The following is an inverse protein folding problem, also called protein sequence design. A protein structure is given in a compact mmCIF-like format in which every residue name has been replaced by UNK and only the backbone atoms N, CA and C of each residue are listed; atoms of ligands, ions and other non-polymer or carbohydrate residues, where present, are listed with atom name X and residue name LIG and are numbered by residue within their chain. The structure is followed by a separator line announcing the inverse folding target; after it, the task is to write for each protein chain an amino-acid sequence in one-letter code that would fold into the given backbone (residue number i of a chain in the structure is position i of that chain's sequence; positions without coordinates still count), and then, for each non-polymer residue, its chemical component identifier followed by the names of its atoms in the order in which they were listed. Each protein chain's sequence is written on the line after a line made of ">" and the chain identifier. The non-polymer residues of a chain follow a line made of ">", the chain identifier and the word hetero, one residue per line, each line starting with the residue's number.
data_IF_854603180171
#
_entry.id   IF_854603180171
#
_cell.length_a   1.000
_cell.length_b   1.000
_cell.length_c   1.000
_cell.angle_alpha   90.00
_cell.angle_beta   90.00
_cell.angle_gamma   90.00
#
_symmetry.space_group_name_H-M   'P 1'
#
loop_
_entity.id
_entity.type
_entity.pdbx_description
1 polymer ?
#
# COMPACT_ATOMS: atom_id res chain seq x y z
N UNK A 1 14.84 -10.00 5.18
CA UNK A 1 15.49 -10.07 4.21
C UNK A 1 17.07 -9.77 4.73
N UNK A 2 17.50 -8.25 4.38
CA UNK A 2 18.89 -7.71 4.77
C UNK A 2 19.35 -7.96 6.49
N UNK A 3 18.56 -7.31 6.79
CA UNK A 3 18.22 -6.99 8.70
C UNK A 3 18.34 -8.47 9.15
N UNK A 4 17.53 -9.69 8.72
CA UNK A 4 17.62 -10.71 8.61
C UNK A 4 18.61 -11.86 8.60
N UNK A 5 19.57 -11.55 7.67
CA UNK A 5 20.87 -12.01 7.25
C UNK A 5 20.59 -12.93 6.27
N UNK A 6 19.30 -12.20 4.76
CA UNK A 6 18.81 -13.47 3.90
C UNK A 6 19.06 -12.27 2.32
N UNK A 7 19.76 -12.96 1.95
CA UNK A 7 20.36 -12.17 0.56
C UNK A 7 18.66 -11.43 -0.43
N UNK A 8 19.29 -10.10 -0.16
CA UNK A 8 17.76 -9.38 -0.92
C UNK A 8 17.94 -9.19 -2.47
N UNK A 9 17.79 -9.56 -3.18
CA UNK A 9 17.96 -9.51 -4.76
C UNK A 9 16.67 -8.14 -5.21
N UNK A 10 17.12 -7.18 -5.11
CA UNK A 10 15.96 -5.74 -5.57
C UNK A 10 14.91 -6.47 -7.29
N UNK A 11 15.47 -7.26 -8.03
CA UNK A 11 14.90 -7.12 -9.18
C UNK A 11 13.58 -8.89 -9.01
N UNK A 12 14.64 -9.53 -8.07
CA UNK A 12 13.43 -10.45 -7.86
C UNK A 12 12.19 -10.55 -6.84
N UNK A 13 12.31 -9.06 -6.13
CA UNK A 13 11.64 -8.85 -5.10
C UNK A 13 10.35 -7.59 -5.88
N UNK A 14 10.74 -6.86 -6.88
CA UNK A 14 10.16 -5.66 -7.81
C UNK A 14 9.46 -7.01 -8.31
N UNK A 15 9.95 -8.24 -9.44
CA UNK A 15 9.01 -9.17 -9.70
C UNK A 15 7.78 -9.80 -9.00
N UNK A 16 8.04 -10.08 -7.92
CA UNK A 16 7.62 -10.88 -6.62
C UNK A 16 5.74 -9.44 -6.85
N UNK A 17 6.65 -8.58 -6.29
CA UNK A 17 5.48 -7.46 -5.90
C UNK A 17 4.72 -7.41 -7.44
N UNK A 18 5.00 -6.77 -8.21
CA UNK A 18 4.38 -6.94 -9.33
C UNK A 18 3.30 -8.16 -9.77
N UNK A 19 4.01 -9.06 -9.34
CA UNK A 19 2.76 -10.30 -9.87
C UNK A 19 1.91 -10.54 -8.63
N UNK A 20 2.68 -10.39 -7.57
CA UNK A 20 0.78 -10.30 -6.59
C UNK A 20 0.14 -9.50 -6.73
N UNK A 21 0.72 -7.89 -6.90
CA UNK A 21 -0.40 -6.93 -7.25
C UNK A 21 -1.68 -7.33 -8.07
N UNK A 22 -0.84 -7.64 -9.12
CA UNK A 22 -1.85 -8.07 -10.49
C UNK A 22 -2.30 -9.49 -9.98
N UNK A 23 -2.27 -10.55 -9.49
CA UNK A 23 -3.22 -11.68 -9.05
C UNK A 23 -4.22 -10.99 -8.04
N UNK A 24 -3.71 -10.45 -6.90
CA UNK A 24 -4.96 -9.52 -6.26
C UNK A 24 -5.83 -8.77 -6.82
N UNK A 25 -5.63 -7.73 -8.21
CA UNK A 25 -6.44 -7.30 -8.41
C UNK A 25 -7.24 -8.29 -9.61
N UNK A 26 -6.99 -9.08 -10.10
CA UNK A 26 -7.42 -10.21 -11.27
C UNK A 26 -8.02 -12.03 -10.25
N UNK A 27 -8.20 -12.02 -9.32
CA UNK A 27 -8.73 -12.95 -8.21
C UNK A 27 -10.35 -12.92 -8.44
N UNK A 28 -11.07 -14.14 -8.18
CA UNK A 28 -12.55 -14.21 -8.70
C UNK A 28 -13.19 -13.88 -7.36
N UNK A 29 -12.03 -14.09 -6.16
CA UNK A 29 -13.04 -14.15 -4.74
C UNK A 29 -11.91 -12.81 -4.09
N UNK A 30 -13.04 -12.17 -3.62
CA UNK A 30 -12.58 -10.48 -2.63
C UNK A 30 -11.41 -9.66 -3.74
N UNK A 31 -11.23 -9.24 -5.37
CA UNK A 31 -10.30 -8.96 -5.54
C UNK A 31 -10.21 -7.49 -5.49
N UNK A 32 -8.60 -7.32 -5.30
CA UNK A 32 -8.07 -5.53 -4.79
C UNK A 32 -9.00 -4.55 -5.94
N UNK A 33 -9.30 -3.91 -5.14
CA UNK A 33 -10.27 -2.88 -5.94
C UNK A 33 -11.05 -1.57 -4.76
N UNK A 34 -10.58 -0.57 -5.37
CA UNK A 34 -10.67 0.61 -4.67
C UNK A 34 -12.27 0.98 -4.37
N UNK A 35 -12.43 1.16 -2.85
CA UNK A 35 -13.99 1.47 -2.62
C UNK A 35 -14.68 2.29 -3.64
N UNK A 36 -16.05 2.08 -3.64
CA UNK A 36 -16.59 3.98 -4.40
C UNK A 36 -16.43 5.15 -2.82
N UNK A 37 -16.22 4.79 -1.99
CA UNK A 37 -16.07 6.06 -1.06
C UNK A 37 -14.79 6.09 -0.31
N UNK A 38 -13.96 5.26 -0.96
CA UNK A 38 -12.78 5.27 -0.62
C UNK A 38 -11.36 6.40 -0.86
N UNK A 39 -10.73 7.03 -0.18
CA UNK A 39 -9.77 8.21 -0.82
C UNK A 39 -8.52 7.83 -0.73
N UNK A 40 -8.02 7.95 -2.09
CA UNK A 40 -6.71 7.63 -2.48
C UNK A 40 -5.70 8.78 -1.71
N UNK A 41 -4.55 8.03 -1.31
CA UNK A 41 -3.37 8.26 -0.62
C UNK A 41 -2.11 7.35 -1.37
N UNK A 42 -1.80 8.47 -2.00
CA UNK A 42 -0.13 8.14 -2.46
C UNK A 42 0.82 8.54 -1.79
N UNK A 43 1.30 7.81 -0.67
CA UNK A 43 2.54 7.80 0.32
C UNK A 43 4.15 7.73 -0.39
N UNK A 44 4.37 7.77 -1.53
CA UNK A 44 5.13 7.11 -2.06
C UNK A 44 6.42 8.12 -1.85
N UNK A 45 6.53 8.93 -1.53
CA UNK A 45 7.40 10.37 -1.15
C UNK A 45 6.71 11.22 0.32
N UNK A 46 5.73 10.52 1.45
CA UNK A 46 5.96 10.42 1.96
C UNK A 46 6.51 9.77 3.46
N UNK A 47 6.89 10.96 4.67
CA UNK A 47 6.90 10.07 5.74
C UNK A 47 5.93 9.75 6.61
N UNK A 48 6.81 8.55 7.62
CA UNK A 48 5.49 8.21 8.28
C UNK A 48 4.81 8.92 9.01
N UNK A 49 5.76 9.83 9.76
CA UNK A 49 4.61 10.71 10.72
C UNK A 49 3.83 11.97 9.63
N UNK A 50 4.40 12.42 7.96
CA UNK A 50 3.06 12.69 7.36
C UNK A 50 2.15 12.15 6.79
N UNK A 51 2.34 10.85 6.68
CA UNK A 51 1.27 9.54 6.51
C UNK A 51 0.39 9.81 7.79
N UNK A 52 0.48 9.93 8.53
CA UNK A 52 0.34 9.75 9.93
C UNK A 52 -1.13 11.01 10.57
N UNK A 53 -0.45 12.50 10.29
CA UNK A 53 -0.97 13.48 10.17
C UNK A 53 -1.91 13.59 9.10
N UNK A 54 -1.77 13.26 7.78
CA UNK A 54 -2.81 13.30 6.60
C UNK A 54 -3.77 12.31 7.17
N UNK A 55 -3.84 10.94 7.97
CA UNK A 55 -4.88 9.99 8.36
C UNK A 55 -5.70 10.88 8.98
N UNK A 56 -5.07 11.42 10.30
CA UNK A 56 -5.50 11.89 11.27
C UNK A 56 -6.71 12.95 11.03
N UNK A 57 -6.27 13.71 9.86
CA UNK A 57 -7.10 15.11 9.48
C UNK A 57 -8.34 14.66 8.48
N UNK A 58 -7.56 13.52 7.72
CA UNK A 58 -9.24 13.28 6.85
C UNK A 58 -10.14 12.59 7.66
N UNK A 59 -9.71 11.43 9.04
CA UNK A 59 -10.35 11.18 9.97
C UNK A 59 -11.29 12.39 10.07
N UNK A 60 -10.64 13.25 11.10
CA UNK A 60 -11.49 14.43 11.60
C UNK A 60 -12.16 15.42 10.74
N UNK A 61 -12.11 15.40 9.93
CA UNK A 61 -13.02 15.92 8.74
C UNK A 61 -14.28 15.21 8.72
N UNK A 62 -14.26 13.83 8.28
CA UNK A 62 -15.53 12.93 7.92
C UNK A 62 -16.08 12.57 9.23
N UNK A 63 -15.91 12.74 10.47
CA UNK A 63 -16.44 12.27 11.63
C UNK A 63 -16.86 13.29 12.76
N UNK A 64 -16.17 14.52 11.81
CA UNK A 64 -16.74 15.91 12.96
C UNK A 64 -18.25 16.46 11.98
#
# INVERSE_FOLDING_TARGET
>A
MVAKGEEADFQKILDNIIQRDYIDEHRDAAPLKMAPDAILLDNSHMSLEEQMEWISGKISQKWN
#
